data_IF_561841319607
#
_entry.id   IF_561841319607
#
_cell.length_a   1.000
_cell.length_b   1.000
_cell.length_c   1.000
_cell.angle_alpha   90.00
_cell.angle_beta   90.00
_cell.angle_gamma   90.00
#
_symmetry.space_group_name_H-M   'P 1'
#
loop_
_entity.id
_entity.type
_entity.pdbx_description
1 polymer ?
#
# COMPACT_ATOMS: atom_id res chain seq x y z
N UNK A 1 27.15 29.80 7.37
CA UNK A 1 27.63 28.62 7.90
C UNK A 1 26.14 27.85 7.59
N UNK A 2 26.18 27.29 6.67
CA UNK A 2 24.54 27.28 7.06
C UNK A 2 24.45 25.71 5.95
N UNK A 3 24.90 24.70 6.26
CA UNK A 3 25.11 23.43 5.65
C UNK A 3 25.06 21.93 6.56
N UNK A 4 24.20 22.37 7.64
CA UNK A 4 23.75 21.17 8.70
C UNK A 4 23.05 20.21 8.90
N UNK A 5 21.39 21.41 8.22
CA UNK A 5 20.47 20.08 8.51
C UNK A 5 19.99 20.00 7.27
N UNK A 6 20.09 19.72 6.15
CA UNK A 6 20.19 19.23 4.93
C UNK A 6 20.39 17.63 4.78
N UNK A 7 21.78 17.26 5.11
CA UNK A 7 22.56 16.03 4.83
C UNK A 7 21.79 15.13 6.28
N UNK A 8 21.45 15.59 7.19
CA UNK A 8 20.47 14.45 8.38
C UNK A 8 19.43 14.54 8.37
N UNK A 9 18.19 15.17 7.56
CA UNK A 9 17.19 14.49 6.56
C UNK A 9 17.16 13.32 5.74
N UNK A 10 17.97 13.57 4.74
CA UNK A 10 18.73 12.90 3.49
C UNK A 10 19.06 11.48 4.22
N UNK A 11 20.35 11.58 5.40
CA UNK A 11 20.56 10.54 5.79
C UNK A 11 19.27 9.43 6.93
N UNK A 12 18.26 10.23 7.32
CA UNK A 12 17.03 9.62 7.77
C UNK A 12 16.06 8.83 6.75
N UNK A 13 15.63 9.40 6.12
CA UNK A 13 15.42 9.15 5.31
C UNK A 13 15.73 7.53 4.23
N UNK A 14 16.63 7.93 3.34
CA UNK A 14 17.55 6.48 2.90
C UNK A 14 17.47 5.43 3.84
N UNK A 15 17.76 5.30 4.97
CA UNK A 15 18.00 4.53 6.08
C UNK A 15 16.99 3.92 6.08
N UNK A 16 15.85 4.50 5.94
CA UNK A 16 14.14 4.08 6.19
C UNK A 16 13.92 3.07 5.36
N UNK A 17 13.92 3.51 4.25
CA UNK A 17 13.76 3.08 2.98
C UNK A 17 14.20 2.24 2.09
N UNK A 18 15.63 1.73 2.57
CA UNK A 18 16.41 1.20 1.81
C UNK A 18 15.96 -0.31 0.85
N UNK A 19 15.14 -0.75 2.05
CA UNK A 19 14.13 -2.11 0.94
C UNK A 19 13.40 -1.82 0.08
N UNK A 20 12.81 -0.33 -0.19
CA UNK A 20 11.49 0.21 -1.54
C UNK A 20 12.71 0.18 -2.48
N UNK A 21 14.34 1.14 -1.91
CA UNK A 21 14.99 0.79 -3.36
C UNK A 21 15.53 -0.33 -4.23
N UNK A 22 15.81 -1.64 -3.18
CA UNK A 22 16.04 -2.86 -3.65
C UNK A 22 14.27 -3.33 -4.15
N UNK A 23 13.53 -3.35 -3.60
CA UNK A 23 11.85 -3.58 -4.10
C UNK A 23 12.10 -2.85 -5.70
N UNK A 24 12.46 -1.33 -5.97
CA UNK A 24 12.24 -0.51 -6.95
C UNK A 24 13.57 -1.35 -8.53
N UNK A 25 13.81 -2.17 -7.59
CA UNK A 25 14.73 -2.55 -8.35
C UNK A 25 14.84 -4.76 -8.88
N UNK A 26 13.19 -5.17 -8.03
CA UNK A 26 13.39 -6.15 -8.06
C UNK A 26 13.86 -6.92 -7.53
N UNK A 27 14.47 -6.70 -6.39
CA UNK A 27 15.26 -7.41 -5.47
C UNK A 27 14.33 -7.58 -4.32
N UNK A 28 13.62 -8.62 -4.40
CA UNK A 28 12.29 -8.76 -3.50
C UNK A 28 12.96 -9.34 -1.65
N UNK A 29 13.64 -10.18 -2.62
CA UNK A 29 14.31 -11.45 -1.54
C UNK A 29 15.31 -10.59 -0.78
N UNK A 30 16.24 -10.11 -1.33
CA UNK A 30 17.11 -8.73 0.01
C UNK A 30 16.21 -7.76 0.79
N UNK A 31 15.20 -7.80 -0.16
CA UNK A 31 14.42 -6.12 0.56
C UNK A 31 13.33 -6.83 1.43
N UNK A 32 12.84 -8.39 1.57
CA UNK A 32 12.02 -9.48 2.48
C UNK A 32 13.20 -9.10 3.69
N UNK A 33 14.15 -9.78 3.21
CA UNK A 33 14.96 -10.14 4.58
C UNK A 33 15.17 -8.77 5.63
N UNK A 34 15.92 -7.87 4.57
CA UNK A 34 15.77 -6.52 5.64
C UNK A 34 14.54 -5.78 6.28
N UNK A 35 13.27 -6.23 5.76
CA UNK A 35 12.16 -6.00 5.84
C UNK A 35 11.68 -6.70 7.05
N UNK A 36 11.63 -7.51 7.11
CA UNK A 36 11.70 -8.93 8.28
C UNK A 36 12.87 -8.59 9.35
N UNK A 37 13.46 -8.16 9.64
CA UNK A 37 15.02 -7.58 10.72
C UNK A 37 14.17 -5.89 11.10
N UNK A 38 13.43 -5.46 10.48
CA UNK A 38 12.87 -3.73 10.57
C UNK A 38 11.98 -4.10 11.08
N UNK A 39 11.06 -5.22 10.86
CA UNK A 39 9.76 -5.49 12.20
C UNK A 39 9.73 -5.65 12.73
N UNK A 40 10.93 -6.43 12.84
CA UNK A 40 11.16 -7.03 14.66
C UNK A 40 11.93 -5.90 15.89
N UNK A 41 11.98 -5.09 15.24
CA UNK A 41 12.44 -3.65 15.84
C UNK A 41 11.30 -2.53 15.82
N UNK A 42 10.43 -2.33 14.83
CA UNK A 42 9.25 -1.50 15.05
C UNK A 42 8.41 -2.33 13.76
N UNK A 43 6.89 -2.46 14.57
CA UNK A 43 6.48 -2.30 13.81
C UNK A 43 5.67 -1.56 13.04
N UNK A 44 5.98 -1.68 11.62
CA UNK A 44 5.24 -0.12 11.09
C UNK A 44 4.39 -0.69 9.86
N UNK A 45 3.26 -0.34 9.27
CA UNK A 45 2.52 0.04 8.00
C UNK A 45 3.37 -0.60 7.09
N UNK A 46 3.96 0.75 7.06
CA UNK A 46 4.60 1.03 5.00
C UNK A 46 5.36 -0.65 5.43
N UNK A 47 6.12 -0.83 6.77
CA UNK A 47 7.06 -2.42 6.41
C UNK A 47 6.37 -3.51 5.62
N UNK A 48 5.00 -3.56 7.04
CA UNK A 48 4.08 -5.29 6.49
C UNK A 48 3.59 -4.87 5.01
N UNK A 49 3.03 -3.65 4.86
CA UNK A 49 2.59 -3.37 3.31
C UNK A 49 4.17 -3.91 1.77
N UNK A 50 4.59 -3.66 2.31
CA UNK A 50 6.05 -3.89 1.89
C UNK A 50 6.51 -5.84 1.27
N UNK A 51 6.15 -6.76 2.76
CA UNK A 51 6.81 -7.64 3.03
C UNK A 51 5.34 -8.11 2.34
N UNK A 52 4.19 -7.76 2.30
CA UNK A 52 2.92 -8.17 1.74
C UNK A 52 3.38 -8.37 0.02
N UNK A 53 3.59 -7.02 -0.31
CA UNK A 53 4.09 -6.99 -1.80
C UNK A 53 5.46 -8.19 -1.78
N UNK A 54 6.42 -7.81 -1.06
CA UNK A 54 7.46 -9.21 -1.70
C UNK A 54 6.50 -10.46 -1.61
N UNK A 55 6.40 -10.73 -0.80
CA UNK A 55 5.12 -12.27 -0.51
C UNK A 55 4.34 -12.86 -1.69
N UNK A 56 3.34 -11.56 -2.61
CA UNK A 56 2.60 -11.58 -3.21
C UNK A 56 3.77 -12.01 -4.64
N UNK A 57 4.45 -11.32 -4.64
CA UNK A 57 5.62 -11.29 -6.41
C UNK A 57 6.61 -12.78 -6.23
N UNK A 58 6.59 -13.18 -4.90
CA UNK A 58 7.03 -14.61 -4.85
C UNK A 58 5.82 -16.13 -4.85
N UNK A 59 4.55 -15.45 -5.13
CA UNK A 59 3.55 -16.34 -4.75
C UNK A 59 3.43 -16.76 -3.11
N UNK A 60 3.49 -16.10 -2.45
CA UNK A 60 3.62 -16.69 -1.45
C UNK A 60 2.05 -16.03 -0.55
N UNK A 61 0.55 -16.51 -1.59
CA UNK A 61 -0.68 -15.36 -0.99
C UNK A 61 -0.88 -15.44 0.50
N UNK A 62 -0.60 -16.67 1.00
CA UNK A 62 -1.58 -16.47 1.90
C UNK A 62 -0.57 -15.99 3.71
N UNK A 63 0.56 -15.62 2.95
CA UNK A 63 1.75 -14.71 3.66
C UNK A 63 1.35 -13.18 3.39
N UNK A 64 1.15 -12.97 2.33
CA UNK A 64 0.70 -11.84 1.55
C UNK A 64 -0.58 -11.60 2.13
N UNK A 65 -1.44 -12.43 2.23
CA UNK A 65 -3.08 -11.61 3.02
C UNK A 65 -2.58 -11.66 4.43
N UNK A 66 -2.08 -12.54 5.18
CA UNK A 66 -1.67 -12.01 6.28
C UNK A 66 -0.93 -10.91 7.12
N UNK A 67 0.22 -10.23 6.24
CA UNK A 67 0.64 -8.89 6.22
C UNK A 67 0.10 -7.62 6.12
N UNK A 68 -0.76 -8.04 4.91
CA UNK A 68 -1.18 -6.67 4.70
C UNK A 68 -2.65 -6.17 5.42
N UNK A 69 -3.46 -7.52 5.97
CA UNK A 69 -4.50 -7.39 6.67
C UNK A 69 -3.81 -7.19 8.13
N UNK A 70 -2.49 -7.35 8.47
CA UNK A 70 -2.00 -7.00 9.75
C UNK A 70 -1.46 -5.58 9.48
N UNK A 71 -0.81 -4.97 8.74
CA UNK A 71 -1.19 -3.63 8.12
C UNK A 71 -1.99 -2.66 8.47
N UNK A 72 -3.12 -3.34 7.94
CA UNK A 72 -4.46 -2.88 7.53
C UNK A 72 -5.02 -2.15 8.70
N UNK A 73 -4.89 -2.68 9.95
CA UNK A 73 -5.19 -2.99 11.57
C UNK A 73 -4.60 -1.33 11.77
N UNK A 74 -3.38 -1.28 11.03
CA UNK A 74 -2.65 0.06 11.88
C UNK A 74 -3.23 1.62 11.65
N UNK A 75 -4.05 1.34 10.76
CA UNK A 75 -4.75 3.26 9.97
C UNK A 75 -5.92 2.99 11.33
N UNK A 76 -6.44 2.39 12.12
CA UNK A 76 -7.25 2.38 12.87
C UNK A 76 -7.42 3.70 13.82
N UNK A 77 -6.37 4.68 13.95
CA UNK A 77 -6.22 5.62 15.23
C UNK A 77 -5.59 6.95 15.25
N UNK A 78 -6.06 7.49 13.63
CA UNK A 78 -6.04 9.54 13.97
C UNK A 78 -6.97 9.98 12.71
N UNK A 79 -7.49 10.79 13.98
CA UNK A 79 -8.36 12.02 13.31
C UNK A 79 -7.51 12.36 11.91
N UNK A 80 -8.59 12.44 10.93
CA UNK A 80 -8.26 13.24 9.67
C UNK A 80 -7.97 14.54 9.77
N UNK A 81 -6.27 15.04 9.54
CA UNK A 81 -5.95 16.37 9.62
C UNK A 81 -6.62 16.71 7.90
N UNK A 82 -7.58 17.73 7.78
CA UNK A 82 -8.13 18.42 6.86
C UNK A 82 -6.79 18.95 6.09
N UNK A 83 -6.37 19.07 5.30
CA UNK A 83 -5.76 19.75 4.45
C UNK A 83 -6.54 21.06 3.83
N UNK A 84 -6.29 21.63 3.50
CA UNK A 84 -6.20 23.33 2.49
C UNK A 84 -7.02 22.73 1.35
N UNK A 85 -8.34 24.05 1.33
CA UNK A 85 -9.11 24.23 0.00
C UNK A 85 -8.96 24.60 -1.45
N UNK A 86 -7.73 24.59 -1.36
CA UNK A 86 -6.97 25.66 -2.66
C UNK A 86 -5.95 24.07 -3.68
N UNK A 87 -5.67 23.34 -3.09
CA UNK A 87 -4.79 22.37 -3.60
C UNK A 87 -5.88 20.96 -4.15
N UNK A 88 -7.24 21.67 -4.52
CA UNK A 88 -8.31 20.40 -4.65
C UNK A 88 -8.30 19.72 -6.39
N UNK A 89 -8.87 20.69 -6.85
CA UNK A 89 -8.93 20.13 -8.59
C UNK A 89 -8.07 19.88 -9.73
N UNK A 90 -6.83 20.34 -9.18
CA UNK A 90 -5.78 19.51 -9.95
C UNK A 90 -5.07 18.26 -9.66
N UNK A 91 -5.45 18.61 -7.76
CA UNK A 91 -5.11 17.44 -7.25
C UNK A 91 -6.14 16.02 -7.49
N UNK A 92 -7.33 16.08 -7.53
CA UNK A 92 -8.44 15.80 -7.85
C UNK A 92 -8.10 14.82 -9.38
N UNK A 93 -8.01 15.74 -10.26
CA UNK A 93 -7.67 15.02 -11.67
C UNK A 93 -6.53 14.25 -11.67
N UNK A 94 -5.28 14.34 -10.90
CA UNK A 94 -4.01 13.57 -10.54
C UNK A 94 -4.39 12.66 -10.43
N UNK A 95 -5.05 12.95 -8.87
CA UNK A 95 -5.39 11.00 -8.53
C UNK A 95 -6.79 10.48 -9.19
N UNK A 96 -7.76 10.82 -10.00
CA UNK A 96 -8.54 10.06 -10.95
C UNK A 96 -7.78 9.47 -11.83
N UNK A 97 -6.76 10.03 -12.09
CA UNK A 97 -5.72 9.55 -13.12
C UNK A 97 -5.37 8.30 -12.25
N UNK A 98 -4.48 8.70 -11.21
CA UNK A 98 -3.89 6.93 -10.43
C UNK A 98 -5.11 6.25 -9.76
N UNK A 99 -5.99 6.31 -10.11
CA UNK A 99 -7.14 5.09 -9.72
C UNK A 99 -7.13 4.17 -10.67
N UNK A 100 -6.94 4.52 -12.45
CA UNK A 100 -6.63 3.49 -13.20
C UNK A 100 -5.64 3.06 -13.47
N UNK A 101 -4.30 3.35 -12.09
CA UNK A 101 -3.15 2.97 -13.27
C UNK A 101 -2.49 1.62 -11.92
N UNK A 102 -1.77 1.13 -12.06
CA UNK A 102 -1.08 -0.04 -11.26
C UNK A 102 -0.76 0.53 -10.20
N UNK A 103 0.05 1.77 -9.64
CA UNK A 103 0.42 1.93 -9.35
C UNK A 103 0.44 1.73 -7.71
N UNK A 104 -0.94 1.67 -7.59
CA UNK A 104 -0.63 1.13 -5.84
C UNK A 104 0.16 -0.78 -5.63
N UNK A 105 0.13 -1.13 -6.61
CA UNK A 105 1.61 -2.48 -6.08
C UNK A 105 2.92 -1.66 -5.94
N UNK A 106 3.01 -0.29 -6.37
CA UNK A 106 4.53 0.02 -5.97
C UNK A 106 5.08 0.27 -4.69
N UNK A 107 6.30 -0.38 -4.17
CA UNK A 107 6.54 -0.22 -2.69
C UNK A 107 5.95 1.16 -2.33
N UNK A 108 6.08 1.07 -0.80
CA UNK A 108 5.35 1.89 0.42
C UNK A 108 6.74 2.78 0.94
N UNK A 109 6.43 3.86 0.67
CA UNK A 109 7.68 4.77 1.82
C UNK A 109 7.16 4.93 3.10
N UNK A 110 8.13 5.03 4.09
CA UNK A 110 7.33 5.12 5.34
C UNK A 110 6.92 6.24 5.82
N UNK A 111 7.55 7.48 4.96
CA UNK A 111 6.40 8.78 4.89
C UNK A 111 4.95 9.10 4.27
N UNK A 112 4.74 8.00 3.55
CA UNK A 112 3.68 7.96 3.18
C UNK A 112 2.10 7.63 3.99
N UNK A 113 2.44 6.36 4.67
CA UNK A 113 2.05 6.16 5.91
C UNK A 113 1.90 7.31 7.21
N UNK A 114 2.24 8.55 7.19
CA UNK A 114 2.35 9.69 8.33
C UNK A 114 1.13 10.38 7.33
N UNK A 115 1.42 10.97 5.89
CA UNK A 115 1.14 12.11 5.26
C UNK A 115 0.06 11.99 4.65
N UNK A 116 -0.21 10.63 4.11
CA UNK A 116 -1.21 9.85 3.02
C UNK A 116 -1.62 9.02 3.33
N UNK A 117 -2.54 8.85 4.85
CA UNK A 117 -2.87 7.95 5.12
C UNK A 117 -4.13 7.20 4.44
N UNK A 118 -5.01 8.02 4.10
CA UNK A 118 -6.57 7.34 3.34
C UNK A 118 -5.95 7.06 2.48
N UNK A 119 -5.12 7.28 1.33
CA UNK A 119 -4.13 6.83 0.17
C UNK A 119 -3.63 5.44 -0.18
N UNK A 120 -2.78 5.79 1.35
CA UNK A 120 -1.81 4.54 1.65
C UNK A 120 -2.68 3.35 2.61
N UNK A 121 -4.21 3.80 2.76
CA UNK A 121 -4.91 2.41 3.46
C UNK A 121 -5.91 2.21 2.13
N UNK A 122 -5.86 3.02 0.76
CA UNK A 122 -6.64 2.61 -0.05
C UNK A 122 -5.91 1.18 -1.30
N UNK A 123 -4.46 2.04 -0.79
CA UNK A 123 -3.58 1.30 -1.56
C UNK A 123 -3.38 -0.43 -0.72
N UNK A 124 -3.49 -0.47 0.27
CA UNK A 124 -3.56 -2.00 1.22
C UNK A 124 -4.65 -2.48 0.85
N UNK A 125 -6.11 -2.12 1.07
CA UNK A 125 -7.13 -2.62 0.17
C UNK A 125 -7.55 -2.96 -1.34
N UNK A 126 -6.52 -2.17 -2.38
CA UNK A 126 -6.37 -2.58 -3.62
C UNK A 126 -5.61 -3.57 -3.73
N UNK A 127 -4.58 -3.91 -3.16
CA UNK A 127 -3.97 -5.12 -3.39
C UNK A 127 -4.32 -6.28 -2.36
N UNK A 128 -4.81 -5.89 -1.28
CA UNK A 128 -5.62 -7.35 -0.43
C UNK A 128 -6.89 -7.70 -1.84
N UNK A 129 -7.54 -6.83 -2.68
CA UNK A 129 -8.41 -7.73 -3.39
C UNK A 129 -8.28 -8.36 -4.93
N UNK A 130 -6.77 -8.08 -5.00
CA UNK A 130 -5.69 -8.74 -5.61
C UNK A 130 -5.35 -10.12 -5.55
N UNK A 131 -4.80 -10.13 -4.03
CA UNK A 131 -4.79 -11.52 -3.09
C UNK A 131 -5.87 -11.95 -2.99
N UNK A 132 -6.76 -11.51 -2.03
CA UNK A 132 -7.79 -12.81 -2.17
C UNK A 132 -8.74 -12.94 -3.40
N UNK A 133 -8.36 -11.98 -4.31
CA UNK A 133 -9.36 -12.64 -6.00
C UNK A 133 -8.40 -14.12 -6.33
N UNK A 134 -6.75 -14.37 -6.15
CA UNK A 134 -5.90 -14.99 -6.23
C UNK A 134 -6.40 -16.71 -5.35
N UNK A 135 -6.68 -15.74 -4.16
CA UNK A 135 -7.11 -17.28 -3.18
C UNK A 135 -8.83 -17.74 -3.33
N UNK A 136 -9.52 -17.16 -4.25
CA UNK A 136 -10.41 -17.11 -4.27
C UNK A 136 -11.74 -16.72 -3.28
N UNK A 137 -11.30 -15.84 -2.22
CA UNK A 137 -11.28 -15.60 -1.00
C UNK A 137 -12.79 -14.06 -1.46
N UNK A 138 -14.02 -14.60 -2.33
CA UNK A 138 -14.91 -13.96 -2.18
C UNK A 138 -15.49 -13.17 -1.57
N UNK A 139 -15.96 -13.50 -0.30
CA UNK A 139 -16.51 -12.71 0.84
C UNK A 139 -15.87 -11.92 1.27
N UNK A 140 -14.47 -11.57 1.03
CA UNK A 140 -13.58 -10.78 1.66
C UNK A 140 -13.23 -9.81 0.50
N UNK A 141 -13.25 -10.09 -0.84
CA UNK A 141 -13.58 -9.18 -1.96
C UNK A 141 -14.51 -7.91 -1.74
N UNK A 142 -15.76 -9.07 -1.49
CA UNK A 142 -17.03 -7.96 -1.35
C UNK A 142 -17.23 -6.74 0.00
N UNK A 143 -16.28 -7.86 0.90
CA UNK A 143 -16.27 -6.53 1.99
C UNK A 143 -15.25 -5.85 1.98
N UNK A 144 -14.54 -5.75 1.52
CA UNK A 144 -13.45 -4.67 0.61
C UNK A 144 -14.45 -3.75 -0.12
N UNK A 145 -14.73 -4.03 -0.88
CA UNK A 145 -15.76 -3.48 -2.06
C UNK A 145 -16.70 -2.62 -1.65
N UNK A 146 -17.20 -2.92 -0.33
CA UNK A 146 -18.02 -2.10 0.98
C UNK A 146 -17.77 -0.99 1.05
N UNK A 147 -16.18 -0.78 1.18
CA UNK A 147 -15.33 0.20 2.11
C UNK A 147 -15.14 1.10 1.11
N UNK A 148 -14.57 0.89 -0.02
CA UNK A 148 -14.01 2.08 -1.23
C UNK A 148 -14.59 1.56 -2.13
N UNK A 149 -15.29 0.84 -2.89
CA UNK A 149 -15.88 0.29 -4.41
C UNK A 149 -16.26 2.07 -4.81
N UNK A 150 -17.06 2.50 -3.77
CA UNK A 150 -17.90 4.63 -4.45
C UNK A 150 -16.09 5.30 -4.73
N UNK A 151 -14.99 4.61 -4.55
CA UNK A 151 -14.20 5.52 -5.19
C UNK A 151 -14.06 4.85 -6.68
N UNK A 152 -13.86 3.87 -7.12
CA UNK A 152 -13.69 3.73 -8.61
C UNK A 152 -12.48 3.33 -9.12
N UNK A 153 -11.70 2.57 -7.96
CA UNK A 153 -10.49 1.73 -8.72
C UNK A 153 -10.63 0.85 -9.54
N UNK A 154 -9.88 1.11 -10.46
CA UNK A 154 -9.94 0.20 -11.58
C UNK A 154 -9.60 -1.67 -11.64
N UNK A 155 -9.29 -1.70 -10.85
CA UNK A 155 -8.91 -3.29 -10.28
C UNK A 155 -9.61 -3.57 -9.32
N UNK A 156 -10.47 -3.12 -8.28
CA UNK A 156 -11.51 -3.19 -7.91
C UNK A 156 -12.96 -3.32 -8.83
N UNK A 157 -13.31 -2.52 -9.83
CA UNK A 157 -14.54 -3.10 -10.55
C UNK A 157 -14.16 -4.19 -11.42
N UNK A 158 -12.44 -4.00 -12.08
CA UNK A 158 -12.80 -5.20 -12.94
C UNK A 158 -12.78 -6.29 -12.42
N UNK A 159 -11.99 -6.91 -10.76
CA UNK A 159 -12.21 -7.78 -10.38
C UNK A 159 -13.77 -8.22 -9.97
N UNK A 160 -14.44 -7.08 -9.64
CA UNK A 160 -16.00 -7.33 -9.00
C UNK A 160 -16.56 -7.58 -10.41
N UNK A 161 -16.22 -6.96 -11.52
CA UNK A 161 -16.86 -7.66 -12.92
C UNK A 161 -16.86 -9.21 -12.91
N UNK A 162 -15.10 -9.16 -12.91
CA UNK A 162 -14.97 -11.13 -13.18
C UNK A 162 -15.72 -11.93 -12.12
N UNK A 163 -16.00 -11.65 -11.11
CA UNK A 163 -17.01 -12.31 -9.81
C UNK A 163 -18.19 -12.79 -10.10
N UNK A 164 -18.36 -11.37 -11.05
CA UNK A 164 -20.24 -11.68 -11.47
C UNK A 164 -20.19 -12.79 -12.77
N UNK A 165 -19.42 -12.75 -12.98
CA UNK A 165 -19.61 -13.40 -14.48
C UNK A 165 -19.20 -15.19 -14.43
N UNK A 166 -18.26 -14.96 -13.33
CA UNK A 166 -18.35 -16.61 -13.18
C UNK A 166 -19.54 -17.25 -12.13
N UNK A 167 -20.33 -16.01 -11.86
CA UNK A 167 -21.78 -16.68 -11.11
C UNK A 167 -23.00 -16.86 -12.10
N UNK A 168 -22.80 -16.59 -13.50
CA UNK A 168 -23.97 -16.83 -14.53
C UNK A 168 -23.41 -17.76 -15.46
#
# INVERSE_FOLDING_TARGET
MLLGESHKMVNSITVKDDAVLLMMNHQYVEAAILLLQKLERNKDASILFNLGLCCLESELHEEALKYLEEGLMLFTKTTLTSSKPVIEEIVRKIQSQAKLSNHYRQPMFTFEIDHFKEMSRDRFLRVLVDVCYILKNKQRIIEINNQIGFKEYKNIDDIMRKIKEDEE
#
